data_IF_858332912707
#
_entry.id   IF_858332912707
#
_cell.length_a   1.000
_cell.length_b   1.000
_cell.length_c   1.000
_cell.angle_alpha   90.00
_cell.angle_beta   90.00
_cell.angle_gamma   90.00
#
_symmetry.space_group_name_H-M   'P 1'
#
loop_
_entity.id
_entity.type
_entity.pdbx_description
1 polymer ?
#
# COMPACT_ATOMS: atom_id res chain seq x y z
N UNK A 1 -13.04 25.88 16.22
CA UNK A 1 -14.18 24.79 16.25
C UNK A 1 -13.58 24.37 18.00
N UNK A 2 -14.13 23.60 18.64
CA UNK A 2 -13.53 23.44 19.66
C UNK A 2 -13.81 21.37 19.68
N UNK A 3 -12.77 21.33 20.29
CA UNK A 3 -12.14 19.56 20.16
C UNK A 3 -13.92 18.24 20.35
N UNK A 4 -14.22 18.78 21.24
CA UNK A 4 -15.18 18.61 22.37
C UNK A 4 -16.77 18.51 21.34
N UNK A 5 -16.70 19.70 20.34
CA UNK A 5 -18.06 19.95 19.54
C UNK A 5 -17.51 18.96 18.21
N UNK A 6 -16.18 18.47 17.84
CA UNK A 6 -16.18 17.52 16.79
C UNK A 6 -16.16 16.08 17.32
N UNK A 7 -15.99 15.72 18.23
CA UNK A 7 -16.21 14.15 18.82
C UNK A 7 -17.50 14.28 19.13
N UNK A 8 -18.26 15.20 19.48
CA UNK A 8 -19.90 14.82 20.07
C UNK A 8 -20.22 14.62 18.71
N UNK A 9 -20.08 15.67 17.34
CA UNK A 9 -20.47 15.16 15.83
C UNK A 9 -20.10 14.14 15.47
N UNK A 10 -19.01 13.56 15.77
CA UNK A 10 -18.47 12.41 15.12
C UNK A 10 -19.03 11.09 15.92
N UNK A 11 -19.55 11.51 17.09
CA UNK A 11 -20.41 10.46 17.86
C UNK A 11 -22.16 10.29 17.61
N UNK A 12 -22.36 11.22 17.62
CA UNK A 12 -23.85 11.32 17.11
C UNK A 12 -24.67 11.74 16.06
N UNK A 13 -23.37 12.42 14.96
CA UNK A 13 -23.91 13.52 13.85
C UNK A 13 -23.99 12.12 12.28
N UNK A 14 -24.02 12.15 11.43
CA UNK A 14 -24.01 11.93 10.29
C UNK A 14 -23.58 10.29 9.71
N UNK A 15 -21.98 10.74 10.68
CA UNK A 15 -20.75 9.82 10.21
C UNK A 15 -21.15 8.80 11.98
N UNK A 16 -22.17 8.62 12.39
CA UNK A 16 -22.31 7.69 13.53
C UNK A 16 -22.50 6.26 13.58
N UNK A 17 -21.83 5.58 13.35
CA UNK A 17 -22.65 4.33 13.72
C UNK A 17 -23.23 3.47 14.63
N UNK A 18 -24.17 3.24 14.91
CA UNK A 18 -25.52 3.01 15.59
C UNK A 18 -25.11 1.37 16.09
N UNK A 19 -25.38 1.16 17.07
CA UNK A 19 -24.82 0.00 18.22
C UNK A 19 -25.50 -1.34 17.33
N UNK A 20 -26.63 -1.05 16.74
CA UNK A 20 -27.50 -1.96 16.41
C UNK A 20 -27.50 -2.29 14.80
N UNK A 21 -26.48 -1.08 14.54
CA UNK A 21 -25.59 -1.64 12.80
C UNK A 21 -24.21 -1.56 12.60
N UNK A 22 -23.88 -1.50 13.98
CA UNK A 22 -22.27 -1.70 14.10
C UNK A 22 -21.67 -2.63 12.87
N UNK A 23 -22.21 -3.76 13.11
CA UNK A 23 -21.64 -4.95 11.95
C UNK A 23 -21.69 -4.86 10.95
N UNK A 24 -22.78 -3.90 9.92
CA UNK A 24 -23.36 -3.84 9.01
C UNK A 24 -22.35 -3.07 8.41
N UNK A 25 -22.43 -1.92 9.35
CA UNK A 25 -21.96 -0.08 8.53
C UNK A 25 -19.91 -0.19 8.54
N UNK A 26 -19.86 -1.53 9.92
CA UNK A 26 -18.52 -0.98 9.96
C UNK A 26 -17.33 -1.63 9.16
N UNK A 27 -16.27 -0.50 8.71
CA UNK A 27 -15.22 -0.94 7.27
C UNK A 27 -14.32 -1.77 7.83
N UNK A 28 -13.37 -3.43 7.82
CA UNK A 28 -12.79 -3.71 8.51
C UNK A 28 -11.62 -4.06 8.12
N UNK A 29 -10.06 -4.48 8.37
CA UNK A 29 -8.69 -4.32 7.75
C UNK A 29 -8.28 -3.28 8.59
N UNK A 30 -7.06 -4.39 9.19
CA UNK A 30 -6.12 -3.56 9.82
C UNK A 30 -4.56 -3.28 8.81
N UNK A 31 -4.15 -2.07 8.74
CA UNK A 31 -3.35 -2.40 8.22
C UNK A 31 -1.79 -2.72 8.65
N UNK A 32 -1.69 -3.45 9.92
CA UNK A 32 -0.77 -4.52 10.13
C UNK A 32 -1.31 -5.44 10.81
N UNK A 33 -0.77 -6.48 10.38
CA UNK A 33 -1.23 -7.72 10.46
C UNK A 33 -0.98 -8.67 11.95
N UNK A 34 -0.22 -7.78 12.32
CA UNK A 34 0.46 -7.94 13.89
C UNK A 34 1.18 -6.47 14.56
N UNK A 35 0.82 -6.63 16.35
CA UNK A 35 1.04 -5.30 17.07
C UNK A 35 2.85 -4.98 16.33
N UNK A 36 2.78 -3.57 16.31
CA UNK A 36 3.80 -3.14 16.00
C UNK A 36 4.74 -3.35 14.84
N UNK A 37 4.04 -4.38 13.82
CA UNK A 37 5.05 -4.43 12.63
C UNK A 37 4.88 -3.25 11.98
N UNK A 38 3.99 -2.58 11.53
CA UNK A 38 4.06 -1.25 11.20
C UNK A 38 5.02 0.30 11.38
N UNK A 39 5.45 -0.10 12.83
CA UNK A 39 6.52 0.59 13.83
C UNK A 39 7.69 0.34 12.93
N UNK A 40 7.86 -0.69 12.98
CA UNK A 40 9.45 -0.80 11.96
C UNK A 40 9.80 -0.40 10.19
N UNK A 41 8.49 -0.10 9.63
CA UNK A 41 8.80 -0.25 8.44
C UNK A 41 8.87 1.42 7.76
N UNK A 42 8.38 2.47 8.84
CA UNK A 42 8.28 3.80 7.79
C UNK A 42 9.52 4.27 7.85
N UNK A 43 10.54 4.92 8.50
CA UNK A 43 11.63 6.03 8.07
C UNK A 43 12.98 5.18 8.21
N UNK A 44 13.32 4.12 9.08
CA UNK A 44 14.58 3.67 8.93
C UNK A 44 15.11 2.59 8.16
N UNK A 45 13.74 1.99 7.84
CA UNK A 45 14.00 0.64 7.33
C UNK A 45 14.51 -0.72 8.43
N UNK A 46 15.37 -1.62 7.93
CA UNK A 46 15.69 -2.48 8.95
C UNK A 46 16.40 -2.21 9.89
N UNK A 47 17.48 -1.12 10.11
CA UNK A 47 18.19 -0.80 10.82
C UNK A 47 17.67 -0.56 12.26
N UNK A 48 16.81 -0.01 11.84
CA UNK A 48 15.21 0.64 13.04
C UNK A 48 14.92 -0.22 13.44
N UNK A 49 14.63 -1.49 12.44
CA UNK A 49 13.85 -2.56 13.28
C UNK A 49 14.79 -3.82 14.23
N UNK A 50 15.81 -3.78 13.88
CA UNK A 50 17.08 -4.80 13.94
C UNK A 50 17.24 -3.85 15.73
N UNK A 51 17.60 -2.28 15.91
CA UNK A 51 18.33 -2.11 16.91
C UNK A 51 16.57 -1.84 18.27
N UNK A 52 15.43 -1.89 17.42
CA UNK A 52 14.39 -2.07 18.21
C UNK A 52 14.40 -3.30 18.82
N UNK A 53 14.42 -4.64 18.05
CA UNK A 53 14.19 -6.09 18.53
C UNK A 53 15.54 -6.50 19.42
N UNK A 54 16.62 -5.72 19.13
CA UNK A 54 17.97 -5.91 19.91
C UNK A 54 17.49 -4.97 21.11
N UNK A 55 17.31 -4.09 21.44
CA UNK A 55 16.52 -3.34 22.63
C UNK A 55 15.68 -3.75 23.52
N UNK A 56 14.46 -5.08 22.70
CA UNK A 56 13.93 -5.49 23.68
C UNK A 56 14.25 -6.97 23.41
N UNK A 57 15.51 -7.58 23.18
CA UNK A 57 15.91 -8.88 23.20
C UNK A 57 15.20 -9.88 22.56
N UNK A 58 14.50 -9.61 21.12
CA UNK A 58 14.42 -10.22 19.94
C UNK A 58 15.33 -9.90 19.04
N UNK A 59 15.36 -10.98 18.02
CA UNK A 59 16.27 -10.96 16.65
C UNK A 59 15.36 -10.97 15.61
N UNK A 60 15.18 -9.87 14.63
CA UNK A 60 14.81 -10.18 13.49
C UNK A 60 14.65 -11.50 12.52
N UNK A 61 13.98 -11.99 11.79
CA UNK A 61 14.05 -12.85 10.92
C UNK A 61 14.86 -12.92 9.80
N UNK A 62 15.79 -13.87 9.60
CA UNK A 62 16.88 -13.62 8.91
C UNK A 62 16.30 -13.18 7.37
N UNK A 63 14.90 -14.05 7.06
CA UNK A 63 14.25 -13.71 5.72
C UNK A 63 13.90 -12.28 5.94
N UNK A 64 13.00 -11.19 6.77
CA UNK A 64 13.15 -10.03 7.00
C UNK A 64 14.29 -9.02 6.74
N UNK A 65 15.67 -9.56 7.74
CA UNK A 65 16.98 -8.86 6.86
C UNK A 65 17.14 -8.60 5.59
N UNK A 66 17.07 -10.26 4.70
CA UNK A 66 17.47 -10.27 3.38
C UNK A 66 16.50 -9.07 2.29
N UNK A 67 15.15 -9.27 2.66
CA UNK A 67 14.49 -8.52 1.94
C UNK A 67 14.34 -6.95 1.94
N UNK A 68 14.98 -6.83 3.06
CA UNK A 68 14.95 -5.28 3.44
C UNK A 68 16.31 -4.82 3.13
N UNK A 69 17.13 -5.54 3.05
CA UNK A 69 18.60 -5.11 2.66
C UNK A 69 18.90 -5.09 0.99
N UNK A 70 17.98 -6.36 0.17
CA UNK A 70 18.10 -6.40 -0.99
C UNK A 70 17.20 -5.89 -1.83
N UNK A 71 15.55 -5.79 -1.70
CA UNK A 71 14.74 -5.39 -2.43
C UNK A 71 13.99 -3.88 -1.53
N UNK A 72 13.60 -4.07 -0.56
CA UNK A 72 12.53 -2.89 0.44
C UNK A 72 13.82 -2.00 0.84
N UNK A 73 14.74 -0.87 -0.10
CA UNK A 73 15.42 0.00 0.38
C UNK A 73 15.11 1.01 0.60
N UNK A 74 15.15 1.79 1.75
CA UNK A 74 14.48 3.11 2.26
C UNK A 74 14.80 4.16 0.90
N UNK A 75 14.27 5.26 1.04
CA UNK A 75 14.23 6.28 0.28
C UNK A 75 15.44 6.94 0.55
N UNK A 76 16.01 7.15 1.87
CA UNK A 76 17.27 7.66 1.77
C UNK A 76 18.41 6.60 1.44
N UNK A 77 18.33 5.08 1.74
CA UNK A 77 19.53 4.82 0.77
C UNK A 77 19.05 4.13 -0.67
N UNK A 78 18.32 4.29 -1.27
CA UNK A 78 17.95 4.22 -2.77
C UNK A 78 18.53 5.84 -3.16
N UNK A 79 18.69 7.02 -2.97
CA UNK A 79 18.95 8.11 -2.95
C UNK A 79 20.69 7.83 -3.18
N UNK A 80 21.07 7.20 -2.07
CA UNK A 80 22.73 7.39 -1.52
C UNK A 80 23.23 6.60 -2.37
N UNK A 81 22.51 5.60 -2.97
CA UNK A 81 23.06 4.15 -4.01
C UNK A 81 23.00 5.18 -5.43
N UNK A 82 22.11 6.01 -5.96
CA UNK A 82 22.12 6.84 -7.12
C UNK A 82 23.54 7.73 -6.70
N UNK A 83 24.38 7.88 -6.08
CA UNK A 83 25.05 9.42 -5.82
C UNK A 83 26.42 8.41 -5.96
N UNK A 84 27.21 9.24 -6.87
CA UNK A 84 28.56 8.72 -7.05
C UNK A 84 29.68 9.36 -6.18
N UNK A 85 30.85 8.74 -5.96
CA UNK A 85 31.74 8.67 -5.05
C UNK A 85 31.99 10.45 -4.32
N UNK A 86 32.01 11.24 -5.63
CA UNK A 86 32.30 12.62 -5.48
C UNK A 86 31.34 13.15 -4.61
N UNK A 87 30.07 13.20 -5.09
CA UNK A 87 28.63 13.57 -4.42
C UNK A 87 28.64 13.07 -3.05
N UNK A 88 29.10 11.79 -2.74
CA UNK A 88 29.13 11.20 -1.57
C UNK A 88 30.39 12.01 -0.01
N UNK A 89 31.64 12.91 -1.10
CA UNK A 89 32.87 12.93 -0.52
C UNK A 89 32.17 14.43 -0.11
N UNK A 90 31.44 15.18 -1.13
CA UNK A 90 31.17 16.32 -1.21
C UNK A 90 30.00 16.69 -0.38
N UNK A 91 29.06 16.16 0.17
CA UNK A 91 28.19 16.03 0.83
C UNK A 91 28.85 15.64 2.54
N UNK A 92 29.65 14.73 2.91
CA UNK A 92 30.31 14.49 3.89
C UNK A 92 30.72 15.34 4.47
N UNK A 93 31.96 16.46 3.48
CA UNK A 93 32.76 17.17 3.74
C UNK A 93 31.70 19.03 4.18
N UNK A 94 30.42 18.83 3.94
CA UNK A 94 29.59 20.13 4.16
C UNK A 94 29.74 20.74 3.08
N UNK A 95 30.31 20.94 2.15
CA UNK A 95 30.35 21.79 0.87
C UNK A 95 28.98 22.15 0.27
N UNK A 96 28.85 20.92 -0.08
CA UNK A 96 27.15 20.82 -0.50
C UNK A 96 26.08 20.32 0.12
N UNK A 97 24.93 21.19 0.70
CA UNK A 97 23.78 20.49 1.32
C UNK A 97 22.66 20.15 0.84
N UNK A 98 21.91 20.46 -0.51
CA UNK A 98 21.14 20.55 -1.01
C UNK A 98 21.09 19.57 -2.42
N UNK A 99 21.98 18.76 -1.85
CA UNK A 99 22.07 17.65 -3.23
C UNK A 99 20.82 16.96 -3.28
N UNK A 100 20.68 16.79 -4.80
CA UNK A 100 18.65 16.07 -4.63
C UNK A 100 18.77 14.94 -4.24
N UNK A 101 18.10 14.63 -2.86
CA UNK A 101 17.36 13.50 -2.41
C UNK A 101 16.10 12.95 -1.70
N UNK A 102 15.66 13.17 -0.39
CA UNK A 102 14.74 12.67 -0.23
C UNK A 102 13.48 13.89 -1.13
N UNK A 103 13.28 14.75 -1.28
CA UNK A 103 12.52 16.07 -1.58
C UNK A 103 12.06 15.16 -3.13
N UNK A 104 12.81 14.62 -3.98
CA UNK A 104 12.22 13.63 -5.24
C UNK A 104 11.32 13.07 -4.77
N UNK A 105 10.83 12.25 -3.56
CA UNK A 105 9.51 11.98 -3.16
C UNK A 105 8.01 12.24 -3.58
N UNK A 106 7.49 11.72 -4.70
CA UNK A 106 6.60 11.50 -5.09
C UNK A 106 5.09 11.49 -4.47
N UNK A 107 4.05 11.66 -4.40
CA UNK A 107 2.82 11.15 -3.69
C UNK A 107 2.46 10.22 -5.03
N UNK A 108 1.95 9.15 -4.31
CA UNK A 108 1.19 7.73 -5.06
C UNK A 108 -0.06 8.55 -4.85
N UNK A 109 -0.84 8.01 -5.51
CA UNK A 109 -2.39 8.14 -6.14
C UNK A 109 -2.42 6.96 -6.38
N UNK A 110 -3.28 6.01 -6.19
CA UNK A 110 -3.38 4.85 -6.41
C UNK A 110 -4.81 4.73 -6.91
N UNK A 111 -5.02 3.74 -8.35
CA UNK A 111 -6.32 4.02 -8.55
C UNK A 111 -7.14 2.52 -7.58
N UNK A 112 -7.52 3.27 -6.60
CA UNK A 112 -7.99 1.89 -5.76
C UNK A 112 -9.62 1.86 -6.29
N UNK A 113 -10.31 2.24 -6.64
CA UNK A 113 -11.66 2.07 -6.98
C UNK A 113 -11.73 0.52 -8.31
N UNK A 114 -10.60 0.49 -8.80
CA UNK A 114 -10.43 -0.71 -9.76
C UNK A 114 -10.96 -1.93 -9.17
N UNK A 115 -10.76 -2.02 -7.48
CA UNK A 115 -11.21 -3.06 -7.09
C UNK A 115 -12.76 -3.20 -7.20
N UNK A 116 -13.02 -2.08 -6.79
CA UNK A 116 -14.60 -1.94 -6.30
C UNK A 116 -15.57 -1.92 -7.62
N UNK A 117 -14.75 -1.46 -8.48
CA UNK A 117 -15.71 -1.13 -10.16
C UNK A 117 -15.28 -2.85 -10.85
N UNK A 118 -14.67 -3.14 -11.07
CA UNK A 118 -14.21 -4.61 -11.64
C UNK A 118 -13.87 -5.98 -11.00
N UNK A 119 -13.75 -5.96 -9.69
CA UNK A 119 -13.17 -7.11 -8.80
C UNK A 119 -12.43 -7.77 -8.85
N UNK A 120 -11.53 -8.45 -8.32
CA UNK A 120 -10.14 -8.87 -8.72
C UNK A 120 -9.89 -10.06 -9.88
N UNK A 121 -10.94 -11.07 -9.37
CA UNK A 121 -10.75 -11.74 -10.87
C UNK A 121 -10.75 -11.06 -12.46
N UNK A 122 -11.63 -10.47 -12.60
CA UNK A 122 -11.09 -9.50 -13.75
C UNK A 122 -10.04 -8.86 -14.14
N UNK A 123 -9.30 -8.10 -12.81
CA UNK A 123 -8.06 -7.31 -13.18
C UNK A 123 -6.96 -8.43 -13.17
N UNK A 124 -6.88 -9.95 -12.78
CA UNK A 124 -6.02 -11.12 -12.72
C UNK A 124 -6.26 -11.13 -14.14
N UNK A 125 -7.42 -11.19 -14.42
CA UNK A 125 -7.60 -11.82 -16.17
C UNK A 125 -6.47 -10.85 -16.83
N UNK A 126 -7.12 -9.66 -16.66
CA UNK A 126 -6.60 -8.60 -17.13
C UNK A 126 -5.03 -8.86 -17.21
N UNK A 127 -4.30 -8.70 -16.32
CA UNK A 127 -2.89 -9.28 -16.30
C UNK A 127 -2.42 -10.34 -17.16
N UNK A 128 -3.28 -11.62 -17.10
CA UNK A 128 -2.99 -12.36 -17.75
C UNK A 128 -3.47 -12.15 -19.66
N UNK A 129 -4.04 -11.49 -19.86
CA UNK A 129 -3.89 -11.04 -21.41
C UNK A 129 -2.78 -9.68 -21.58
N UNK A 130 -2.58 -9.23 -20.63
CA UNK A 130 -1.13 -8.06 -20.90
C UNK A 130 -0.01 -8.98 -20.83
N UNK A 131 -0.24 -10.77 -20.03
CA UNK A 131 1.04 -11.44 -20.28
C UNK A 131 1.21 -12.25 -21.56
N UNK A 132 0.04 -12.86 -22.09
CA UNK A 132 -0.15 -13.19 -23.47
C UNK A 132 0.15 -12.05 -24.45
N UNK A 133 -0.34 -11.09 -24.39
CA UNK A 133 0.39 -9.84 -25.45
C UNK A 133 1.68 -9.49 -26.00
N UNK A 134 2.44 -10.23 -24.61
CA UNK A 134 3.87 -10.17 -24.43
C UNK A 134 4.49 -11.06 -25.35
N UNK A 135 3.65 -11.78 -25.95
CA UNK A 135 4.17 -13.18 -27.01
C UNK A 135 5.34 -13.87 -26.95
N UNK A 136 5.83 -14.21 -27.70
CA UNK A 136 6.75 -14.65 -28.52
C UNK A 136 8.23 -13.52 -28.63
N UNK A 137 8.30 -12.20 -27.83
CA UNK A 137 9.28 -11.57 -27.79
C UNK A 137 10.57 -11.97 -27.38
N UNK A 138 11.70 -11.28 -28.26
CA UNK A 138 12.85 -11.84 -28.06
C UNK A 138 13.09 -11.58 -26.04
N UNK A 139 13.70 -12.84 -25.52
CA UNK A 139 14.26 -12.76 -24.78
C UNK A 139 14.89 -11.90 -23.83
N UNK A 140 14.89 -11.02 -24.05
CA UNK A 140 15.98 -9.41 -23.58
C UNK A 140 15.72 -9.39 -22.17
N UNK A 141 16.43 -8.62 -21.32
CA UNK A 141 16.25 -8.03 -19.76
C UNK A 141 14.94 -7.19 -19.56
N UNK A 142 14.86 -6.21 -20.54
CA UNK A 142 13.57 -5.58 -20.30
C UNK A 142 12.36 -6.20 -20.41
N UNK A 143 12.16 -7.81 -20.95
CA UNK A 143 11.43 -8.54 -21.58
C UNK A 143 10.85 -9.45 -20.15
N UNK A 144 12.03 -9.75 -19.73
CA UNK A 144 12.31 -11.01 -18.72
C UNK A 144 11.32 -10.22 -17.13
N UNK A 145 11.77 -8.57 -17.47
CA UNK A 145 11.84 -8.20 -16.11
C UNK A 145 10.18 -7.23 -16.11
N UNK A 146 9.49 -7.29 -17.31
CA UNK A 146 8.32 -7.40 -17.35
C UNK A 146 7.45 -8.41 -17.18
N UNK A 147 7.91 -9.51 -17.30
CA UNK A 147 7.05 -10.79 -17.28
C UNK A 147 7.35 -11.23 -15.40
N UNK A 148 8.44 -10.46 -15.29
CA UNK A 148 8.37 -10.99 -14.03
C UNK A 148 7.30 -9.75 -13.04
N UNK A 149 7.37 -8.76 -13.59
CA UNK A 149 6.87 -8.12 -12.89
C UNK A 149 5.14 -8.04 -13.18
N UNK A 150 4.80 -8.34 -14.25
CA UNK A 150 3.05 -8.71 -14.47
C UNK A 150 2.70 -10.17 -13.68
N UNK A 151 4.23 -11.46 -13.74
CA UNK A 151 3.32 -11.85 -12.51
C UNK A 151 3.60 -11.89 -11.38
N UNK A 152 4.18 -11.07 -10.66
CA UNK A 152 3.93 -10.24 -9.09
C UNK A 152 2.76 -9.33 -9.49
N UNK A 153 2.11 -9.03 -9.68
CA UNK A 153 1.23 -8.28 -9.61
C UNK A 153 -0.27 -9.41 -9.80
N UNK A 154 -0.03 -10.03 -10.23
CA UNK A 154 -1.01 -11.62 -10.27
C UNK A 154 -1.10 -12.18 -9.12
N UNK A 155 -0.12 -12.35 -8.84
CA UNK A 155 0.07 -12.82 -7.48
C UNK A 155 -0.08 -11.99 -5.91
N UNK A 156 0.08 -10.47 -6.62
CA UNK A 156 0.00 -9.95 -5.35
C UNK A 156 -1.98 -9.25 -5.13
N UNK A 157 -2.73 -9.39 -6.53
CA UNK A 157 -3.82 -9.84 -6.36
C UNK A 157 -4.28 -10.94 -5.84
N UNK A 158 -3.91 -11.83 -6.20
CA UNK A 158 -4.61 -13.06 -5.36
C UNK A 158 -4.32 -13.23 -3.92
N UNK A 159 -2.78 -12.33 -3.62
CA UNK A 159 -2.61 -12.11 -2.34
C UNK A 159 -4.12 -11.45 -1.64
N UNK A 160 -4.44 -9.80 -2.22
CA UNK A 160 -5.45 -9.29 -1.48
C UNK A 160 -6.64 -9.88 -1.68
N UNK A 161 -7.01 -10.71 -2.55
CA UNK A 161 -8.35 -11.69 -2.34
C UNK A 161 -8.55 -12.63 -0.87
N UNK A 162 -6.99 -13.10 -0.90
CA UNK A 162 -7.43 -14.23 0.29
C UNK A 162 -6.60 -13.15 1.94
N UNK A 163 -6.48 -12.07 1.57
CA UNK A 163 -6.16 -10.70 2.48
C UNK A 163 -8.21 -10.44 2.92
N UNK A 164 -8.86 -10.55 2.53
CA UNK A 164 -10.71 -10.53 2.04
C UNK A 164 -11.21 -10.88 2.41
N UNK A 165 -10.66 -12.11 2.33
CA UNK A 165 -11.55 -14.05 2.35
C UNK A 165 -11.17 -13.61 3.75
N UNK A 166 -10.09 -13.39 4.84
CA UNK A 166 -9.95 -13.30 5.48
C UNK A 166 -10.40 -12.80 6.54
N UNK A 167 -11.10 -11.71 5.88
CA UNK A 167 -12.50 -10.29 7.04
C UNK A 167 -13.49 -11.17 6.66
N UNK A 168 -13.84 -12.35 5.60
CA UNK A 168 -15.37 -12.80 5.09
C UNK A 168 -15.66 -12.28 4.54
N UNK A 169 -15.25 -11.44 3.42
CA UNK A 169 -15.72 -10.90 2.06
C UNK A 169 -14.81 -11.62 0.71
N UNK A 170 -15.97 -11.53 -0.07
CA UNK A 170 -14.95 -11.68 -1.40
C UNK A 170 -15.09 -10.99 -2.23
N UNK A 171 -13.76 -10.44 -2.79
CA UNK A 171 -13.75 -9.24 -3.55
C UNK A 171 -13.23 -9.84 -4.91
N UNK A 172 -13.79 -10.97 -5.43
CA UNK A 172 -13.60 -11.36 -6.86
C UNK A 172 -14.02 -10.80 -7.70
N UNK A 173 -15.69 -10.18 -7.29
CA UNK A 173 -16.71 -9.46 -8.40
C UNK A 173 -16.77 -8.12 -8.07
N UNK A 174 -17.13 -7.34 -8.52
CA UNK A 174 -17.11 -5.80 -8.27
C UNK A 174 -18.16 -5.60 -7.28
N UNK A 175 -17.83 -4.70 -6.69
CA UNK A 175 -19.06 -4.23 -5.20
C UNK A 175 -20.62 -3.83 -6.01
N UNK A 176 -21.52 -4.30 -5.04
CA UNK A 176 -22.93 -4.60 -5.08
C UNK A 176 -23.81 -2.94 -4.70
N UNK A 177 -23.09 -2.24 -3.92
CA UNK A 177 -23.46 -1.39 -2.69
C UNK A 177 -22.85 -0.70 -2.65
N UNK A 178 -22.93 0.42 -1.56
CA UNK A 178 -21.97 1.59 -1.16
C UNK A 178 -20.98 0.98 -0.28
N UNK A 179 -21.34 0.28 0.67
CA UNK A 179 -20.78 -0.07 1.73
C UNK A 179 -19.71 -1.43 1.29
N UNK A 180 -20.01 -2.25 0.49
CA UNK A 180 -19.41 -3.32 -0.83
C UNK A 180 -18.58 -2.18 -1.47
N UNK A 181 -18.77 -1.19 -1.84
CA UNK A 181 -17.45 0.07 -2.79
C UNK A 181 -16.55 0.49 -1.77
N UNK A 182 -16.84 1.13 -0.42
CA UNK A 182 -16.00 1.33 0.70
C UNK A 182 -15.19 0.01 0.69
N UNK A 183 -15.58 -0.73 1.39
CA UNK A 183 -15.17 -2.04 1.47
C UNK A 183 -13.91 -2.41 0.82
N UNK A 184 -14.42 -2.63 -0.54
CA UNK A 184 -13.25 -2.95 -1.62
C UNK A 184 -12.09 -2.01 -1.72
N UNK A 185 -12.55 -0.67 -2.17
CA UNK A 185 -11.43 0.43 -2.09
C UNK A 185 -10.72 0.50 -0.98
N UNK A 186 -10.87 0.30 0.32
CA UNK A 186 -10.32 0.25 1.47
C UNK A 186 -9.23 -0.99 1.49
N UNK A 187 -9.61 -2.26 0.34
CA UNK A 187 -8.63 -3.31 1.02
C UNK A 187 -7.33 -3.09 -0.29
N UNK A 188 -8.05 -2.40 -1.41
CA UNK A 188 -7.15 -1.96 -2.05
C UNK A 188 -5.71 -0.77 -2.18
N UNK A 189 -6.51 -0.14 -0.75
CA UNK A 189 -5.53 0.54 -0.11
C UNK A 189 -4.98 0.23 0.58
N UNK A 190 -5.15 -0.87 1.40
CA UNK A 190 -4.18 -1.36 2.41
C UNK A 190 -3.07 -2.37 2.26
N UNK A 191 -3.56 -3.03 0.81
CA UNK A 191 -2.70 -4.18 -0.08
C UNK A 191 -1.46 -2.85 -0.66
N UNK A 192 -1.53 -1.23 -0.51
CA UNK A 192 -0.90 -0.45 -1.36
C UNK A 192 0.11 0.11 0.22
N UNK A 193 -0.97 0.14 1.24
CA UNK A 193 -0.19 0.24 2.30
C UNK A 193 1.12 -0.55 2.83
N UNK A 194 0.91 -1.87 3.08
CA UNK A 194 1.43 -2.47 3.06
C UNK A 194 2.78 -2.88 2.72
N UNK A 195 3.12 -2.77 1.40
CA UNK A 195 4.32 -2.64 0.83
C UNK A 195 4.73 -1.60 0.91
N UNK A 196 3.90 -0.33 0.85
CA UNK A 196 4.69 0.86 0.80
C UNK A 196 5.80 1.36 2.17
N UNK A 197 6.60 1.52 1.84
CA UNK A 197 7.75 2.18 2.67
C UNK A 197 8.08 4.05 3.05
N UNK A 198 6.99 4.12 3.66
CA UNK A 198 7.23 6.14 4.24
C UNK A 198 6.90 7.09 2.88
N UNK A 199 6.29 6.21 1.64
CA UNK A 199 5.97 7.84 0.85
C UNK A 199 4.53 8.21 0.97
N UNK A 200 4.32 9.21 1.51
CA UNK A 200 2.98 9.92 1.01
C UNK A 200 1.78 9.35 0.15
N UNK A 201 0.77 9.08 0.69
CA UNK A 201 -0.42 8.17 -0.38
C UNK A 201 -1.74 9.08 -0.54
N UNK A 202 -2.12 9.07 -1.62
CA UNK A 202 -3.15 9.84 -1.23
C UNK A 202 -4.89 8.58 -1.80
N UNK A 203 -5.87 8.81 -1.95
CA UNK A 203 -6.70 8.22 -1.87
C UNK A 203 -7.67 8.93 -3.05
N UNK A 204 -7.27 9.54 -3.58
CA UNK A 204 -7.90 10.58 -4.94
C UNK A 204 -9.26 10.81 -4.24
N UNK A 205 -10.39 11.41 -5.48
CA UNK A 205 -11.35 11.44 -4.95
C UNK A 205 -12.71 10.78 -5.01
N UNK A 206 -12.26 10.21 -3.75
CA UNK A 206 -13.40 9.27 -3.40
C UNK A 206 -14.58 9.78 -3.22
N UNK A 207 -15.19 10.39 -3.44
CA UNK A 207 -16.77 10.89 -3.00
C UNK A 207 -17.30 10.61 -4.20
N UNK A 208 -16.67 11.37 -5.21
CA UNK A 208 -16.96 11.38 -6.49
C UNK A 208 -16.89 9.70 -7.07
N UNK A 209 -15.88 8.97 -6.68
CA UNK A 209 -16.48 7.83 -7.13
C UNK A 209 -17.72 6.95 -6.32
N UNK A 210 -17.70 7.15 -5.22
CA UNK A 210 -19.05 6.59 -4.58
C UNK A 210 -20.16 7.21 -4.51
N UNK A 211 -20.47 8.06 -4.97
CA UNK A 211 -21.45 8.67 -5.31
C UNK A 211 -22.40 7.95 -6.28
N UNK A 212 -21.40 7.27 -7.58
CA UNK A 212 -22.35 5.93 -8.33
C UNK A 212 -22.63 5.04 -7.58
N UNK A 213 -22.31 4.56 -6.62
CA UNK A 213 -23.16 3.71 -5.73
C UNK A 213 -24.04 3.90 -4.76
N UNK A 214 -23.94 5.50 -4.37
CA UNK A 214 -25.01 5.91 -3.22
C UNK A 214 -25.88 6.56 -4.02
N UNK A 215 -25.92 6.75 -5.19
CA UNK A 215 -27.23 6.86 -6.58
C UNK A 215 -28.30 5.59 -6.93
N UNK A 216 -27.13 4.73 -6.65
CA UNK A 216 -28.08 3.65 -6.58
C UNK A 216 -28.71 2.50 -5.92
N UNK A 217 -27.97 3.10 -4.59
CA UNK A 217 -28.99 2.12 -3.34
C UNK A 217 -30.11 3.28 -2.69
#
# INVERSE_FOLDING_TARGET
METEIVSSLTAYGPAYIGENTKEIEKIVGLQTDKPLKRAFMPYGGIKMAEQACTTYGYQPADKLHEVFTKYVKTHNDGVFDGYTNEMKLVRHNHILTGLPDTYGRGRIVGDYRRVALYGIDFLIQEKKNDLENLGDREMIDDVIRLREEISMQIRALKGLKDMAASYGFDISIPASNAREAVQWLYFGYLGAIKTQNGAAMSVGRVSTFLDIYMARD
#
